data_IF_424856879885
#
_entry.id   IF_424856879885
#
_cell.length_a   1.000
_cell.length_b   1.000
_cell.length_c   1.000
_cell.angle_alpha   90.00
_cell.angle_beta   90.00
_cell.angle_gamma   90.00
#
_symmetry.space_group_name_H-M   'P 1'
#
loop_
_entity.id
_entity.type
_entity.pdbx_description
1 polymer ?
#
# COMPACT_ATOMS: atom_id res chain seq x y z
N UNK A 1 58.54 -12.41 33.50
CA UNK A 1 56.96 -11.61 34.48
C UNK A 1 56.21 -10.56 33.61
N UNK A 2 55.54 -11.01 32.49
CA UNK A 2 54.86 -10.56 31.46
C UNK A 2 52.90 -10.25 32.05
N UNK A 3 53.03 -9.16 31.63
CA UNK A 3 51.26 -9.07 32.37
C UNK A 3 50.29 -9.01 31.25
N UNK A 4 48.95 -10.30 31.34
CA UNK A 4 48.41 -10.10 30.30
C UNK A 4 47.49 -9.46 30.31
N UNK A 5 47.26 -8.73 28.74
CA UNK A 5 46.32 -7.43 29.02
C UNK A 5 45.27 -8.06 28.52
N UNK A 6 44.01 -8.42 29.53
CA UNK A 6 42.29 -8.45 29.59
C UNK A 6 41.17 -7.36 28.32
N UNK A 7 41.43 -7.66 27.35
CA UNK A 7 40.63 -6.69 26.62
C UNK A 7 39.12 -7.09 26.54
N UNK A 8 38.39 -6.25 27.50
CA UNK A 8 37.36 -6.06 27.36
C UNK A 8 36.31 -5.74 26.39
N UNK A 9 35.57 -6.21 25.70
CA UNK A 9 34.72 -5.72 24.42
C UNK A 9 33.24 -5.40 24.76
N UNK A 10 33.28 -4.06 24.71
CA UNK A 10 31.63 -3.80 24.99
C UNK A 10 30.93 -3.57 23.72
N UNK A 11 29.72 -4.80 24.28
CA UNK A 11 28.89 -4.43 23.61
C UNK A 11 27.69 -3.49 23.73
N UNK A 12 27.98 -3.07 22.37
CA UNK A 12 26.10 -2.00 22.33
C UNK A 12 25.33 -2.48 21.64
N UNK A 13 24.39 -2.36 22.95
CA UNK A 13 23.20 -2.77 22.04
C UNK A 13 22.53 -2.13 20.93
N UNK A 14 21.93 -2.35 19.91
CA UNK A 14 21.10 -1.58 19.44
C UNK A 14 20.20 -1.65 19.44
N UNK A 15 19.57 -0.20 19.71
CA UNK A 15 18.25 0.40 19.65
C UNK A 15 17.57 0.58 18.37
N UNK A 16 16.65 -0.20 18.19
CA UNK A 16 15.83 -0.62 16.98
C UNK A 16 14.43 0.79 17.00
N UNK A 17 14.80 1.29 16.82
CA UNK A 17 13.82 3.09 16.43
C UNK A 17 12.67 2.34 15.88
N UNK A 18 11.46 2.10 16.19
CA UNK A 18 10.21 1.63 15.27
C UNK A 18 10.00 3.12 14.31
N UNK A 19 9.63 2.72 13.15
CA UNK A 19 9.64 3.44 12.21
C UNK A 19 8.46 4.70 12.57
N UNK A 20 8.15 5.71 12.53
CA UNK A 20 6.69 6.33 12.99
C UNK A 20 5.68 5.75 11.86
N UNK A 21 4.24 5.31 12.57
CA UNK A 21 3.66 4.84 12.08
C UNK A 21 2.44 5.99 11.66
N UNK A 22 2.19 5.78 10.03
CA UNK A 22 1.43 6.51 8.79
C UNK A 22 -0.06 6.79 9.65
N UNK A 23 -0.03 8.18 9.70
CA UNK A 23 -1.47 8.10 10.70
C UNK A 23 -2.22 8.31 9.42
N UNK A 24 -3.91 7.75 9.59
CA UNK A 24 -4.52 7.79 8.76
C UNK A 24 -6.12 8.41 9.00
N UNK A 25 -6.54 9.19 8.41
CA UNK A 25 -7.85 9.85 8.47
C UNK A 25 -9.04 9.25 8.23
N UNK A 26 -8.84 8.77 7.38
CA UNK A 26 -10.38 8.05 6.36
C UNK A 26 -10.04 8.89 5.49
N UNK A 27 -10.08 10.35 5.47
CA UNK A 27 -10.54 11.27 4.17
C UNK A 27 -9.74 11.30 3.25
N UNK A 28 -8.64 10.21 3.29
CA UNK A 28 -7.96 9.92 1.40
C UNK A 28 -8.84 9.08 0.76
N UNK A 29 -10.10 8.23 1.50
CA UNK A 29 -10.55 7.73 0.06
C UNK A 29 -12.22 8.72 0.45
N UNK A 30 -13.26 8.35 -0.50
CA UNK A 30 -14.49 8.47 -0.67
C UNK A 30 -15.49 6.95 -0.88
N UNK A 31 -16.43 6.88 -1.05
CA UNK A 31 -17.42 6.07 -1.09
C UNK A 31 -17.04 4.53 -1.26
N UNK A 32 -16.25 4.03 0.27
CA UNK A 32 -15.81 2.75 0.18
C UNK A 32 -17.58 2.17 0.68
N UNK A 33 -17.32 1.00 -0.07
CA UNK A 33 -18.13 -0.35 0.26
C UNK A 33 -17.81 -1.43 0.06
N UNK A 34 -17.60 -2.05 1.44
CA UNK A 34 -17.41 -3.69 1.54
C UNK A 34 -18.70 -4.15 0.92
N UNK A 35 -17.84 -5.35 0.31
CA UNK A 35 -18.64 -5.85 -0.88
C UNK A 35 -18.88 -7.88 -0.42
N UNK A 36 -17.54 -8.33 0.32
CA UNK A 36 -18.02 -9.61 0.84
C UNK A 36 -16.90 -9.50 2.18
N UNK A 37 -17.31 -9.54 3.16
CA UNK A 37 -16.40 -9.13 4.92
C UNK A 37 -16.35 -10.67 5.47
N UNK A 38 -16.79 -11.57 4.42
CA UNK A 38 -16.50 -13.08 4.91
C UNK A 38 -15.18 -13.45 4.47
N UNK A 39 -14.61 -13.03 3.58
CA UNK A 39 -13.18 -13.29 3.13
C UNK A 39 -12.21 -12.88 3.69
N UNK A 40 -11.45 -13.49 3.98
CA UNK A 40 -9.77 -13.76 4.95
C UNK A 40 -8.94 -13.76 3.93
N UNK A 41 -8.09 -12.35 3.72
CA UNK A 41 -7.12 -11.70 2.86
C UNK A 41 -6.11 -12.35 3.88
N UNK A 42 -5.55 -13.21 3.24
CA UNK A 42 -3.45 -13.68 3.88
C UNK A 42 -3.33 -12.36 3.98
N UNK A 43 -2.81 -11.44 5.00
CA UNK A 43 -1.72 -9.82 5.15
C UNK A 43 -1.15 -10.24 4.42
N UNK A 44 0.11 -10.92 4.33
CA UNK A 44 1.24 -10.72 3.47
C UNK A 44 1.25 -10.91 1.92
N UNK A 45 -0.23 -11.79 1.40
CA UNK A 45 -0.27 -11.39 -0.02
C UNK A 45 -0.54 -10.19 -0.17
N UNK A 46 -2.00 -9.79 0.48
CA UNK A 46 -2.41 -8.36 0.28
C UNK A 46 -1.20 -7.35 0.49
N UNK A 47 -0.15 -7.25 1.40
CA UNK A 47 0.42 -6.62 1.06
C UNK A 47 1.51 -6.62 -0.37
N UNK A 48 2.01 -7.84 -0.44
CA UNK A 48 2.44 -8.05 -2.06
C UNK A 48 1.79 -7.88 -2.77
N UNK A 49 0.53 -7.69 -3.31
CA UNK A 49 -0.57 -7.16 -4.63
C UNK A 49 -0.79 -6.01 -4.23
N UNK A 50 -0.54 -4.62 -3.14
CA UNK A 50 -0.56 -3.83 -3.19
C UNK A 50 0.35 -2.85 -3.92
N UNK A 51 1.33 -3.57 -3.41
CA UNK A 51 3.12 -3.23 -4.34
C UNK A 51 2.70 -3.78 -5.77
N UNK A 52 2.54 -4.77 -6.17
CA UNK A 52 2.40 -5.24 -7.61
C UNK A 52 1.53 -4.52 -9.01
N UNK A 53 0.98 -3.30 -8.40
CA UNK A 53 0.25 -2.57 -9.14
C UNK A 53 1.54 -1.71 -10.21
N UNK A 54 1.17 -1.29 -11.46
CA UNK A 54 2.30 -0.69 -12.37
C UNK A 54 3.18 -1.40 -12.94
N UNK A 55 3.13 -2.71 -12.54
CA UNK A 55 4.51 -3.88 -12.65
C UNK A 55 5.40 -3.13 -11.58
N UNK A 56 5.05 -2.83 -10.77
CA UNK A 56 5.49 -2.76 -9.11
C UNK A 56 6.27 -1.70 -8.56
N UNK A 57 5.79 -0.80 -7.10
CA UNK A 57 5.66 0.27 -6.74
C UNK A 57 7.03 -0.29 -5.61
N UNK A 58 8.05 -1.19 -5.87
CA UNK A 58 9.02 -1.08 -4.66
C UNK A 58 10.15 -0.85 -4.96
N UNK A 59 10.70 -0.92 -3.61
CA UNK A 59 12.11 -0.69 -3.85
C UNK A 59 12.20 1.20 -4.27
N UNK A 60 13.44 1.24 -5.08
CA UNK A 60 13.16 2.66 -5.54
C UNK A 60 12.00 3.13 -6.59
N UNK A 61 11.48 2.22 -6.95
CA UNK A 61 10.16 2.67 -7.59
C UNK A 61 9.15 2.90 -6.85
N UNK A 62 8.89 4.24 -6.37
CA UNK A 62 8.07 5.00 -5.63
C UNK A 62 6.71 5.86 -6.39
N UNK A 63 6.83 5.51 -6.98
CA UNK A 63 4.93 5.90 -7.66
C UNK A 63 4.72 4.59 -9.21
N UNK A 64 3.59 4.93 -9.14
CA UNK A 64 2.84 4.02 -10.77
C UNK A 64 3.74 4.48 -11.63
N UNK A 65 4.33 3.87 -12.18
CA UNK A 65 4.98 4.27 -13.76
C UNK A 65 4.11 4.25 -14.91
N UNK A 66 4.46 4.44 -16.05
CA UNK A 66 3.95 4.40 -17.18
C UNK A 66 2.20 5.44 -17.42
N UNK A 67 2.20 5.62 -16.81
CA UNK A 67 0.48 6.38 -16.51
C UNK A 67 -0.43 5.51 -17.22
N UNK A 68 -0.61 3.92 -16.85
CA UNK A 68 -1.63 3.27 -17.33
C UNK A 68 -2.78 4.25 -16.89
N UNK A 69 -4.19 4.23 -17.88
CA UNK A 69 -5.30 4.13 -17.41
C UNK A 69 -5.87 3.53 -16.47
N UNK A 70 -5.33 2.30 -16.27
CA UNK A 70 -6.34 0.81 -15.79
C UNK A 70 -4.88 -0.12 -15.17
N UNK A 71 -4.63 -0.51 -13.98
CA UNK A 71 -3.68 -1.31 -13.45
C UNK A 71 -4.46 -2.13 -12.55
N UNK A 72 -3.67 -3.03 -12.25
CA UNK A 72 -3.90 -4.58 -11.20
C UNK A 72 -2.69 -5.25 -10.36
N UNK A 73 -2.39 -5.31 -9.37
CA UNK A 73 -1.60 -5.93 -8.52
C UNK A 73 -2.59 -7.44 -7.91
N UNK A 74 -1.61 -8.32 -7.70
CA UNK A 74 -2.12 -9.75 -7.67
C UNK A 74 -0.94 -10.34 -6.96
N UNK A 75 -1.45 -11.14 -5.34
CA UNK A 75 -0.85 -11.98 -5.19
C UNK A 75 -1.59 -12.84 -4.10
N UNK A 76 -1.20 -14.11 -4.06
CA UNK A 76 -2.34 -15.06 -3.25
C UNK A 76 -3.67 -15.02 -3.65
N UNK A 77 -4.57 -14.97 -2.49
CA UNK A 77 -6.19 -14.76 -3.36
C UNK A 77 -6.26 -13.02 -3.38
N UNK A 78 -5.40 -12.16 -3.35
CA UNK A 78 -5.29 -11.02 -3.32
C UNK A 78 -5.34 -10.14 -4.49
N UNK A 79 -6.19 -9.52 -5.04
CA UNK A 79 -6.23 -8.97 -6.57
C UNK A 79 -6.68 -7.16 -6.16
N UNK A 80 -6.29 -6.51 -6.47
CA UNK A 80 -6.22 -4.82 -5.94
C UNK A 80 -6.61 -4.67 -8.01
N UNK A 81 -7.61 -4.33 -8.53
CA UNK A 81 -7.67 -3.48 -9.78
C UNK A 81 -7.89 -1.71 -9.26
N UNK A 82 -7.33 -0.77 -10.32
CA UNK A 82 -7.27 0.33 -10.29
C UNK A 82 -7.27 0.95 -11.75
N UNK A 83 -8.16 1.93 -11.32
CA UNK A 83 -9.07 2.73 -12.63
C UNK A 83 -8.74 4.34 -12.04
N UNK A 84 -8.16 5.19 -13.40
CA UNK A 84 -8.40 6.17 -13.56
C UNK A 84 -10.30 6.87 -13.63
N UNK A 85 -10.14 7.46 -12.63
CA UNK A 85 -11.79 8.35 -12.73
C UNK A 85 -12.28 8.92 -13.52
N UNK A 86 -11.58 10.07 -14.14
CA UNK A 86 -11.43 10.49 -15.38
C UNK A 86 -11.59 10.38 -16.84
N UNK A 87 -12.44 10.57 -17.94
CA UNK A 87 -12.31 10.05 -19.00
C UNK A 87 -10.65 11.29 -19.62
N UNK A 88 -10.21 10.50 -20.13
CA UNK A 88 -8.34 10.51 -20.78
C UNK A 88 -7.52 10.98 -19.24
N UNK A 89 -7.97 10.54 -18.20
CA UNK A 89 -6.80 11.14 -17.04
C UNK A 89 -6.11 9.32 -17.16
N UNK A 90 -4.90 9.41 -16.45
CA UNK A 90 -3.70 8.48 -16.41
C UNK A 90 -4.11 8.61 -15.11
N UNK A 91 -3.46 6.97 -14.54
CA UNK A 91 -2.98 6.75 -12.80
C UNK A 91 -1.29 7.56 -12.80
N UNK A 92 -1.29 7.98 -11.67
CA UNK A 92 -0.07 8.89 -11.42
C UNK A 92 -0.01 9.05 -9.68
N UNK A 93 -0.13 7.81 -8.99
CA UNK A 93 -0.42 7.71 -7.60
C UNK A 93 1.16 7.22 -7.01
N UNK A 94 1.76 8.19 -6.27
CA UNK A 94 2.66 7.83 -5.24
C UNK A 94 2.38 6.81 -4.39
N UNK A 95 3.27 6.02 -3.77
CA UNK A 95 3.53 4.58 -3.07
C UNK A 95 2.69 4.79 -1.96
N UNK A 96 3.14 5.85 -1.16
CA UNK A 96 2.94 6.79 0.32
C UNK A 96 1.49 6.94 -0.14
N UNK A 97 0.85 7.60 -1.31
CA UNK A 97 -0.89 7.75 -0.95
C UNK A 97 -2.10 6.43 -1.44
N UNK A 98 -0.76 5.81 -2.25
CA UNK A 98 -1.59 3.98 -2.02
C UNK A 98 -1.80 3.50 -1.14
N UNK A 99 -1.08 3.74 -0.31
CA UNK A 99 -0.49 2.32 1.03
C UNK A 99 -1.71 3.30 1.94
N UNK A 100 -1.73 4.90 2.07
CA UNK A 100 -2.70 5.61 2.88
C UNK A 100 -3.99 5.28 2.09
N UNK A 101 -4.26 5.04 0.96
CA UNK A 101 -5.65 4.93 0.90
C UNK A 101 -6.50 3.75 1.19
N UNK A 102 -5.68 2.95 0.93
CA UNK A 102 -6.11 1.44 1.01
C UNK A 102 -5.99 1.10 2.80
N UNK A 103 -5.31 1.96 3.28
CA UNK A 103 -5.28 2.07 5.28
C UNK A 103 -7.13 2.85 5.56
N UNK A 104 -7.19 3.73 4.77
CA UNK A 104 -8.43 4.43 4.97
C UNK A 104 -9.71 3.42 4.28
N UNK A 105 -9.39 2.41 3.40
CA UNK A 105 -10.30 2.08 2.87
C UNK A 105 -11.02 1.28 3.70
N UNK A 106 -9.82 0.30 4.60
CA UNK A 106 -10.01 -0.93 5.70
C UNK A 106 -10.58 0.15 6.94
N UNK A 107 -10.58 1.20 7.28
CA UNK A 107 -11.15 1.50 8.36
C UNK A 107 -12.47 1.26 8.75
N UNK A 108 -13.15 1.65 7.19
CA UNK A 108 -14.53 1.17 6.63
C UNK A 108 -14.82 -0.38 6.80
N UNK A 109 -13.89 -0.81 5.89
CA UNK A 109 -13.87 -2.14 5.69
C UNK A 109 -13.04 -3.15 6.64
N UNK A 110 -12.56 -3.45 7.39
CA UNK A 110 -11.03 -3.89 8.14
C UNK A 110 -10.75 -5.47 7.63
N UNK A 111 -11.99 -5.84 7.21
CA UNK A 111 -11.79 -7.60 6.30
C UNK A 111 -12.58 -6.99 5.22
N UNK A 112 -12.24 -8.42 4.64
CA UNK A 112 -13.21 -8.82 3.32
C UNK A 112 -12.80 -8.05 1.85
N UNK A 113 -13.69 -8.39 0.49
CA UNK A 113 -13.64 -7.70 -0.14
C UNK A 113 -14.28 -6.66 -0.52
N UNK A 114 -13.56 -5.24 -0.64
CA UNK A 114 -13.98 -3.73 -0.90
C UNK A 114 -13.52 -3.37 -2.38
N UNK A 115 -15.07 -1.72 -2.47
CA UNK A 115 -14.44 -0.95 -3.63
C UNK A 115 -14.22 -0.04 -2.89
N UNK A 116 -13.59 0.81 -3.34
CA UNK A 116 -13.55 2.42 -2.88
C UNK A 116 -13.15 3.49 -3.82
N UNK A 117 -12.57 4.89 -3.75
CA UNK A 117 -12.60 6.04 -4.67
C UNK A 117 -10.92 6.22 -3.60
N UNK A 118 -10.09 6.46 -4.17
CA UNK A 118 -8.83 7.18 -3.77
C UNK A 118 -8.43 8.45 -4.34
N UNK A 119 -8.91 9.69 -3.62
CA UNK A 119 -8.75 10.98 -3.75
C UNK A 119 -7.25 11.30 -4.61
N UNK A 120 -7.49 12.02 -5.45
CA UNK A 120 -6.34 12.22 -6.65
C UNK A 120 -5.69 11.08 -6.80
N UNK A 121 -4.58 11.12 -7.41
CA UNK A 121 -3.32 10.05 -7.96
C UNK A 121 -3.94 9.54 -9.29
N UNK A 122 -4.64 11.06 -10.20
CA UNK A 122 -5.10 10.93 -11.68
C UNK A 122 -4.32 11.85 -12.08
N UNK A 123 -3.38 11.88 -13.58
CA UNK A 123 -3.17 13.01 -14.14
C UNK A 123 -3.92 13.06 -15.93
N UNK A 124 -4.07 14.40 -16.04
CA UNK A 124 -4.30 15.81 -15.78
C UNK A 124 -5.04 16.20 -14.54
N UNK A 125 -6.25 15.19 -14.17
CA UNK A 125 -7.32 15.55 -12.77
C UNK A 125 -7.76 14.23 -12.78
N UNK A 126 -8.19 14.28 -11.27
CA UNK A 126 -9.02 13.04 -11.30
C UNK A 126 -8.81 12.18 -9.95
N UNK A 127 -9.19 11.45 -9.70
CA UNK A 127 -9.01 10.25 -8.15
C UNK A 127 -8.74 8.93 -9.31
N UNK A 128 -8.23 8.19 -8.00
CA UNK A 128 -8.19 6.72 -8.46
C UNK A 128 -9.36 5.46 -7.94
N UNK A 129 -10.44 5.41 -8.76
CA UNK A 129 -11.02 4.05 -8.43
C UNK A 129 -9.75 2.71 -8.22
N UNK A 130 -10.67 1.92 -7.10
CA UNK A 130 -9.76 0.57 -6.65
C UNK A 130 -10.55 0.14 -5.68
N UNK A 131 -10.74 -1.46 -6.07
CA UNK A 131 -11.16 -2.44 -5.71
C UNK A 131 -10.11 -3.67 -4.56
N UNK A 132 -10.44 -4.11 -3.95
CA UNK A 132 -9.65 -5.51 -3.32
C UNK A 132 -10.93 -6.74 -3.70
N UNK A 133 -10.39 -7.74 -4.26
CA UNK A 133 -11.43 -8.30 -4.40
C UNK A 133 -10.45 -10.37 -4.59
N UNK A 134 -11.28 -11.09 -4.35
CA UNK A 134 -10.49 -12.49 -4.84
C UNK A 134 -9.40 -12.43 -6.03
N UNK A 135 -8.82 -13.11 -6.38
CA UNK A 135 -8.07 -13.40 -7.70
C UNK A 135 -8.42 -13.98 -8.20
#
# INVERSE_FOLDING_TARGET
MHPTITTLLLTLPALATALPQQTVSGDEVTGTTCLDPSIKFDSHSTNVALLQICGGIAGTIQKCGGNPASTTGASGTSLFTLNATDAGSTINVSKGRWERCIKAAQITCPEGSFESTCLGGATPSGDVKFSLTEA
#
